data_IF_953201540503
#
_entry.id   IF_953201540503
#
_cell.length_a   1.000
_cell.length_b   1.000
_cell.length_c   1.000
_cell.angle_alpha   90.00
_cell.angle_beta   90.00
_cell.angle_gamma   90.00
#
_symmetry.space_group_name_H-M   'P 1'
#
loop_
_entity.id
_entity.type
_entity.pdbx_description
1 polymer ?
#
# COMPACT_ATOMS: atom_id res chain seq x y z
N UNK A 1 10.59 -18.75 -0.06
CA UNK A 1 9.56 -18.79 -0.18
C UNK A 1 8.64 -20.26 -1.02
N UNK A 2 7.52 -20.66 -0.71
CA UNK A 2 7.11 -21.56 -1.49
C UNK A 2 5.87 -21.06 -2.49
N UNK A 3 6.03 -21.82 -3.59
CA UNK A 3 5.40 -21.42 -4.74
C UNK A 3 3.74 -21.19 -4.18
N UNK A 4 2.91 -21.64 -3.18
CA UNK A 4 1.88 -21.54 -2.85
C UNK A 4 1.86 -20.07 -2.20
N UNK A 5 2.85 -20.01 -1.24
CA UNK A 5 2.78 -18.47 -0.38
C UNK A 5 3.32 -17.00 -2.00
N UNK A 6 3.83 -17.73 -2.48
CA UNK A 6 4.53 -16.36 -3.89
C UNK A 6 3.23 -16.33 -4.51
N UNK A 7 1.95 -17.27 -4.56
CA UNK A 7 0.67 -17.10 -5.61
C UNK A 7 -0.46 -16.37 -4.41
N UNK A 8 -0.37 -16.67 -3.13
CA UNK A 8 -0.97 -15.84 -2.03
C UNK A 8 -0.56 -14.40 -2.34
N UNK A 9 0.96 -14.32 -2.58
CA UNK A 9 1.23 -12.91 -2.80
C UNK A 9 0.51 -12.04 -4.27
N UNK A 10 1.25 -12.67 -4.67
CA UNK A 10 0.19 -12.27 -6.06
C UNK A 10 -1.53 -12.32 -6.42
N UNK A 11 -1.96 -12.70 -5.14
CA UNK A 11 -3.34 -13.21 -5.78
C UNK A 11 -4.12 -11.94 -4.89
N UNK A 12 -3.25 -11.82 -3.72
CA UNK A 12 -3.59 -10.48 -2.63
C UNK A 12 -3.40 -8.78 -3.38
N UNK A 13 -1.99 -8.86 -4.01
CA UNK A 13 -1.67 -7.72 -4.55
C UNK A 13 -2.89 -7.46 -5.95
N UNK A 14 -3.32 -8.15 -6.76
CA UNK A 14 -4.27 -8.42 -7.88
C UNK A 14 -5.80 -7.82 -6.86
N UNK A 15 -6.30 -8.31 -5.95
CA UNK A 15 -7.41 -8.09 -5.07
C UNK A 15 -7.02 -6.52 -4.45
N UNK A 16 -6.10 -6.17 -3.72
CA UNK A 16 -5.66 -4.59 -3.33
C UNK A 16 -5.91 -3.53 -4.57
N UNK A 17 -5.19 -3.82 -5.35
CA UNK A 17 -5.38 -3.15 -6.81
C UNK A 17 -6.63 -2.87 -7.24
N UNK A 18 -7.34 -4.33 -7.15
CA UNK A 18 -9.31 -4.09 -7.30
C UNK A 18 -9.70 -3.12 -6.35
N UNK A 19 -9.90 -3.56 -5.30
CA UNK A 19 -10.11 -3.15 -4.12
C UNK A 19 -9.86 -1.38 -4.32
N UNK A 20 -8.86 -0.75 -4.34
CA UNK A 20 -8.49 0.98 -4.46
C UNK A 20 -9.34 1.14 -5.53
N UNK A 21 -9.25 0.62 -6.77
CA UNK A 21 -10.01 1.15 -8.22
C UNK A 21 -11.24 1.35 -7.61
N UNK A 22 -12.04 0.44 -7.08
CA UNK A 22 -13.47 0.21 -6.64
C UNK A 22 -13.60 1.22 -5.84
N UNK A 23 -13.21 1.13 -4.56
CA UNK A 23 -13.55 1.85 -3.41
C UNK A 23 -13.09 3.61 -3.83
N UNK A 24 -12.21 3.72 -4.19
CA UNK A 24 -11.56 5.27 -5.14
C UNK A 24 -12.92 6.13 -6.38
N UNK A 25 -13.41 4.69 -6.61
CA UNK A 25 -13.48 5.59 -8.26
C UNK A 25 -12.82 5.62 -8.94
N UNK A 26 -11.95 4.79 -9.10
CA UNK A 26 -10.73 4.98 -10.07
C UNK A 26 -11.55 4.50 -11.52
N UNK A 27 -11.13 5.09 -12.73
CA UNK A 27 -11.38 4.50 -14.01
C UNK A 27 -10.43 3.15 -14.36
N UNK A 28 -9.33 2.94 -13.92
CA UNK A 28 -8.55 1.83 -14.01
C UNK A 28 -7.80 1.37 -12.83
N UNK A 29 -7.63 0.35 -13.04
CA UNK A 29 -6.92 -0.57 -12.11
C UNK A 29 -6.01 0.20 -11.04
N UNK A 30 -5.35 0.38 -10.12
CA UNK A 30 -4.30 0.42 -9.31
C UNK A 30 -3.29 -0.30 -10.45
N UNK A 31 -2.18 0.64 -10.83
CA UNK A 31 -1.03 0.06 -11.14
C UNK A 31 0.18 -1.54 -10.42
N UNK A 32 -0.12 -2.25 -10.85
CA UNK A 32 0.71 -3.55 -10.35
C UNK A 32 2.29 -3.15 -10.99
N UNK A 33 3.23 -3.23 -10.38
CA UNK A 33 4.64 -3.59 -10.92
C UNK A 33 5.09 -4.68 -10.40
N UNK A 34 5.35 -5.07 -11.78
CA UNK A 34 5.56 -6.73 -11.83
C UNK A 34 7.31 -6.40 -12.03
N UNK A 35 7.93 -7.41 -12.17
CA UNK A 35 9.56 -7.45 -12.21
C UNK A 35 9.59 -9.08 -12.73
N UNK A 36 10.38 -9.14 -13.46
CA UNK A 36 10.56 -9.94 -14.09
C UNK A 36 12.34 -10.68 -13.81
N UNK A 37 12.72 -9.22 -13.64
CA UNK A 37 14.21 -9.04 -13.09
C UNK A 37 14.79 -9.26 -11.46
N UNK A 38 13.74 -9.17 -10.68
CA UNK A 38 14.18 -9.37 -9.62
C UNK A 38 14.66 -8.26 -9.17
N UNK A 39 13.84 -6.81 -9.56
CA UNK A 39 14.81 -5.36 -9.46
C UNK A 39 13.61 -5.52 -8.32
N UNK A 40 14.17 -4.54 -6.97
CA UNK A 40 13.99 -4.44 -5.81
C UNK A 40 13.66 -3.48 -4.95
N UNK A 41 13.56 -2.03 -6.69
CA UNK A 41 13.27 -0.54 -6.82
C UNK A 41 12.46 -0.14 -6.60
N UNK A 42 10.97 -1.31 -6.06
CA UNK A 42 10.00 -0.18 -6.81
C UNK A 42 8.94 -1.03 -5.51
N UNK A 43 7.80 -0.68 -5.22
CA UNK A 43 6.84 -1.50 -5.05
C UNK A 43 5.90 -2.03 -5.61
N UNK A 44 4.83 -2.88 -5.04
CA UNK A 44 4.14 -3.85 -5.60
C UNK A 44 3.18 -3.29 -6.45
N UNK A 45 2.59 -1.82 -5.76
CA UNK A 45 1.73 -1.21 -6.51
C UNK A 45 2.11 0.83 -6.29
N UNK A 46 1.58 0.92 -7.34
CA UNK A 46 1.93 2.57 -7.29
C UNK A 46 0.66 3.51 -7.47
N UNK A 47 0.27 4.27 -6.82
CA UNK A 47 -1.04 4.84 -6.93
C UNK A 47 -0.29 6.39 -6.30
N UNK A 48 -0.15 7.06 -7.68
CA UNK A 48 0.72 8.60 -7.46
C UNK A 48 2.11 8.66 -6.67
N UNK A 49 1.96 9.46 -5.29
CA UNK A 49 2.82 9.22 -4.66
C UNK A 49 2.61 8.46 -3.70
N UNK A 50 1.75 7.20 -3.70
CA UNK A 50 1.54 6.27 -2.83
C UNK A 50 1.92 4.78 -3.07
N UNK A 51 3.04 4.77 -2.50
CA UNK A 51 3.99 3.35 -2.24
C UNK A 51 3.55 1.83 -1.62
N UNK A 52 2.91 0.84 -2.08
CA UNK A 52 2.07 0.38 -1.52
C UNK A 52 2.75 -1.14 -1.21
N UNK A 53 3.34 -1.60 -0.48
CA UNK A 53 3.91 -2.95 -0.18
C UNK A 53 2.22 -3.72 0.18
N UNK A 54 2.19 -4.68 -0.33
CA UNK A 54 1.33 -6.03 -0.23
C UNK A 54 1.68 -7.21 0.61
N UNK A 55 1.47 -7.89 1.69
CA UNK A 55 1.78 -8.96 2.79
C UNK A 55 0.44 -9.62 2.64
N UNK A 56 0.46 -10.59 2.03
CA UNK A 56 -0.85 -12.13 2.90
C UNK A 56 0.10 -12.63 3.37
N UNK A 57 0.03 -13.71 4.84
CA UNK A 57 0.49 -14.77 5.40
C UNK A 57 -0.64 -15.39 6.01
N UNK A 58 -0.43 -16.54 5.88
CA UNK A 58 -1.07 -17.46 6.68
C UNK A 58 -0.90 -17.22 8.59
N UNK A 59 -0.11 -17.36 8.43
CA UNK A 59 0.04 -16.86 10.36
C UNK A 59 0.36 -16.27 10.61
N UNK A 60 0.10 -15.18 11.75
CA UNK A 60 0.61 -14.15 12.18
C UNK A 60 -0.35 -13.61 12.80
N UNK A 61 0.31 -12.18 13.77
CA UNK A 61 -0.52 -11.19 14.32
C UNK A 61 0.09 -9.97 14.11
N UNK A 62 1.57 -9.91 14.51
CA UNK A 62 1.96 -8.55 14.04
C UNK A 62 2.57 -8.99 12.76
N UNK A 63 3.02 -7.51 12.22
CA UNK A 63 3.82 -8.09 11.13
C UNK A 63 5.34 -7.61 11.28
N UNK A 64 6.31 -8.42 10.61
CA UNK A 64 7.48 -8.09 10.99
C UNK A 64 7.93 -6.97 10.32
N UNK A 65 9.05 -6.31 11.47
CA UNK A 65 9.08 -4.76 11.49
C UNK A 65 9.67 -4.48 9.56
N UNK A 66 10.53 -6.33 9.61
CA UNK A 66 11.31 -5.89 7.98
C UNK A 66 10.13 -5.61 6.62
N UNK A 67 9.07 -5.81 7.12
CA UNK A 67 7.88 -5.55 6.12
C UNK A 67 7.84 -4.11 6.20
N UNK A 68 7.86 -3.73 6.70
CA UNK A 68 7.70 -2.16 6.55
C UNK A 68 9.34 -1.17 6.08
N UNK A 69 9.98 -2.28 6.83
CA UNK A 69 11.68 -1.52 5.96
C UNK A 69 11.80 -1.66 4.72
N UNK A 70 11.22 -2.79 4.06
CA UNK A 70 11.17 -3.16 2.38
C UNK A 70 9.95 -2.01 2.12
N UNK A 71 8.93 -1.48 2.53
CA UNK A 71 8.63 -0.41 1.82
C UNK A 71 9.46 0.62 1.87
N UNK A 72 9.39 1.10 3.14
CA UNK A 72 10.74 2.42 3.30
C UNK A 72 11.79 2.36 2.02
N UNK A 73 12.44 1.34 1.96
CA UNK A 73 13.30 1.11 1.21
C UNK A 73 12.93 1.69 -0.58
N UNK A 74 11.65 1.07 -0.83
CA UNK A 74 11.26 1.53 -1.90
C UNK A 74 10.50 2.86 -2.22
N UNK A 75 10.44 3.55 -1.41
CA UNK A 75 9.24 4.74 -1.52
C UNK A 75 10.59 5.97 -1.73
N UNK A 76 10.60 6.62 -2.42
CA UNK A 76 11.22 7.67 -2.84
C UNK A 76 10.82 9.06 -2.16
N UNK A 77 12.15 9.79 -1.88
CA UNK A 77 11.84 11.23 -0.76
C UNK A 77 10.50 11.71 -1.25
N UNK A 78 9.84 12.18 -0.27
CA UNK A 78 8.76 12.79 -0.74
C UNK A 78 7.71 12.27 -0.63
N UNK A 79 7.58 11.12 -1.14
CA UNK A 79 6.24 10.32 -1.18
C UNK A 79 6.49 9.19 -0.29
N UNK A 80 4.84 8.70 -0.17
CA UNK A 80 4.30 8.06 1.09
C UNK A 80 4.00 6.31 0.93
N UNK A 81 4.71 6.13 2.38
CA UNK A 81 4.72 4.34 2.16
C UNK A 81 3.94 4.07 3.13
N UNK A 82 3.33 2.87 2.50
CA UNK A 82 2.28 2.09 2.77
C UNK A 82 2.31 0.63 2.85
N UNK A 83 2.04 0.02 3.79
CA UNK A 83 1.99 -1.68 4.28
C UNK A 83 0.40 -1.75 4.37
N UNK A 84 0.59 -2.41 3.53
CA UNK A 84 -1.12 -3.41 3.09
C UNK A 84 -0.47 -4.83 3.47
N UNK A 85 -1.56 -5.25 4.93
CA UNK A 85 -1.35 -6.75 5.19
C UNK A 85 -2.55 -7.50 5.54
N UNK A 86 -2.22 -8.57 5.06
CA UNK A 86 -3.45 -9.57 6.20
C UNK A 86 -2.71 -11.02 6.35
N UNK A 87 -3.21 -11.49 7.70
CA UNK A 87 -2.76 -13.00 7.77
C UNK A 87 -4.61 -13.65 7.89
N UNK A 88 -4.35 -14.85 7.32
CA UNK A 88 -5.62 -15.44 7.13
C UNK A 88 -6.67 -15.31 8.59
N UNK A 89 -8.21 -15.35 8.49
CA UNK A 89 -9.12 -15.04 8.75
C UNK A 89 -8.75 -14.12 9.65
N UNK A 90 -8.07 -12.96 9.69
CA UNK A 90 -8.26 -11.68 9.94
C UNK A 90 -8.26 -10.42 9.11
N UNK A 91 -8.67 -9.59 9.37
CA UNK A 91 -9.10 -8.44 8.79
C UNK A 91 -7.76 -7.81 8.12
N UNK A 92 -8.02 -6.90 6.35
CA UNK A 92 -7.14 -6.32 5.78
C UNK A 92 -6.79 -4.81 7.00
N UNK A 93 -5.41 -5.24 7.34
CA UNK A 93 -5.11 -3.51 7.86
C UNK A 93 -3.95 -2.83 6.92
N UNK A 94 -3.84 -1.44 7.26
CA UNK A 94 -3.09 -0.43 6.68
C UNK A 94 -2.34 0.23 7.28
N UNK A 95 -0.82 -0.10 7.75
CA UNK A 95 -0.03 0.45 8.30
C UNK A 95 0.40 1.67 7.00
N UNK A 96 0.88 2.72 8.25
CA UNK A 96 1.60 4.16 7.42
C UNK A 96 1.93 4.98 8.67
N UNK A 97 2.25 6.23 8.54
CA UNK A 97 2.93 6.90 9.04
C UNK A 97 1.68 8.33 9.69
N UNK A 98 2.43 8.19 11.17
CA UNK A 98 1.13 9.38 11.74
C UNK A 98 1.77 10.86 11.12
N UNK A 99 2.38 11.04 10.82
CA UNK A 99 2.61 12.72 10.34
C UNK A 99 1.06 12.76 9.04
N UNK A 100 1.23 11.69 8.32
CA UNK A 100 0.00 11.72 7.35
C UNK A 100 -1.79 12.62 7.99
N UNK A 101 -1.35 11.79 9.00
CA UNK A 101 -2.62 12.67 10.25
C UNK A 101 -2.74 13.46 10.75
N UNK A 102 -1.18 14.18 10.98
CA UNK A 102 -0.67 14.48 11.94
C UNK A 102 0.50 15.63 11.60
N UNK A 103 0.71 16.95 11.00
CA UNK A 103 2.19 17.26 10.57
C UNK A 103 3.11 17.59 11.72
N UNK A 104 3.07 17.52 12.53
CA UNK A 104 3.43 17.86 13.99
C UNK A 104 4.05 16.71 14.28
N UNK A 105 3.85 15.59 13.18
CA UNK A 105 4.24 14.69 13.86
C UNK A 105 5.57 14.01 12.72
N UNK A 106 5.82 15.03 11.75
CA UNK A 106 6.46 14.65 11.08
C UNK A 106 8.11 13.96 10.59
N UNK A 107 8.80 14.52 12.25
CA UNK A 107 9.68 13.51 12.22
C UNK A 107 9.72 12.68 13.06
N UNK A 108 8.58 12.17 13.36
CA UNK A 108 8.36 10.91 14.18
C UNK A 108 8.33 9.75 13.71
N UNK A 109 8.97 8.54 14.50
CA UNK A 109 8.77 7.56 13.60
C UNK A 109 7.61 6.40 14.14
N UNK A 110 6.53 7.15 14.72
CA UNK A 110 5.35 6.39 15.23
C UNK A 110 4.55 5.73 13.74
N UNK A 111 4.19 4.88 13.86
CA UNK A 111 3.41 4.39 12.70
C UNK A 111 1.64 4.17 13.06
N UNK A 112 1.23 3.93 12.33
CA UNK A 112 -0.21 3.72 12.87
C UNK A 112 -1.08 2.47 11.94
N UNK A 113 -1.94 2.00 12.26
CA UNK A 113 -2.64 0.67 11.61
C UNK A 113 -4.41 0.87 11.72
N UNK A 114 -4.25 1.24 10.42
CA UNK A 114 -6.07 1.30 10.16
C UNK A 114 -6.53 0.35 9.45
N UNK A 115 -7.90 -0.03 9.64
CA UNK A 115 -8.69 -0.43 8.79
C UNK A 115 -9.26 -0.36 7.56
N UNK A 116 -9.01 -1.16 6.73
CA UNK A 116 -9.57 -0.75 5.04
C UNK A 116 -10.26 0.49 5.15
N UNK A 117 -11.19 0.24 5.12
CA UNK A 117 -12.75 1.47 5.35
C UNK A 117 -11.68 3.16 5.71
N UNK A 118 -11.35 2.72 6.83
CA UNK A 118 -10.54 4.06 7.47
C UNK A 118 -9.26 4.50 6.45
N UNK A 119 -8.51 3.46 5.91
CA UNK A 119 -7.37 4.21 4.70
C UNK A 119 -8.26 4.60 3.53
N UNK A 120 -9.26 4.20 2.96
CA UNK A 120 -9.88 4.65 1.88
C UNK A 120 -10.39 6.42 2.70
N UNK A 121 -10.98 6.18 3.63
CA UNK A 121 -11.69 7.35 3.89
C UNK A 121 -10.67 8.89 4.56
N UNK A 122 -9.42 8.24 4.52
CA UNK A 122 -8.06 9.10 4.60
C UNK A 122 -7.74 9.45 3.50
N UNK A 123 -7.84 8.45 2.33
CA UNK A 123 -6.93 8.75 1.01
C UNK A 123 -8.13 10.19 0.37
N UNK A 124 -9.07 9.76 0.51
CA UNK A 124 -10.51 10.36 -0.28
C UNK A 124 -10.53 11.98 0.31
N UNK A 125 -10.57 11.83 2.04
CA UNK A 125 -10.65 13.73 2.65
C UNK A 125 -9.74 14.26 2.72
N UNK A 126 -8.38 13.61 2.56
CA UNK A 126 -7.20 14.85 2.94
C UNK A 126 -6.41 14.16 1.69
N UNK A 127 -6.54 13.20 0.69
CA UNK A 127 -5.21 13.08 -0.48
C UNK A 127 -5.74 12.95 -1.32
N UNK A 128 -7.26 13.55 -1.81
CA UNK A 128 -8.28 13.46 -3.14
C UNK A 128 -7.74 14.18 -4.31
N UNK A 129 -6.66 15.59 -3.88
CA UNK A 129 -6.24 15.87 -5.12
C UNK A 129 -4.74 14.82 -5.35
N UNK A 130 -4.14 14.59 -4.64
CA UNK A 130 -3.16 13.32 -5.20
C UNK A 130 -3.43 12.16 -5.94
N UNK A 131 -4.51 12.12 -5.60
CA UNK A 131 -5.16 10.84 -6.27
C UNK A 131 -5.84 10.81 -7.81
N UNK A 132 -6.58 12.31 -8.06
CA UNK A 132 -7.10 12.50 -9.27
C UNK A 132 -5.85 12.76 -10.08
N UNK A 133 -4.75 13.24 -9.52
CA UNK A 133 -3.82 13.67 -10.09
C UNK A 133 -3.19 12.87 -11.16
N UNK A 134 -2.75 11.59 -9.79
CA UNK A 134 -2.42 10.68 -10.27
C UNK A 134 -3.26 9.90 -11.56
N UNK A 135 -4.44 9.48 -11.17
CA UNK A 135 -5.72 9.05 -12.21
C UNK A 135 -5.51 10.02 -13.62
N UNK A 136 -5.39 10.92 -13.96
CA UNK A 136 -5.74 11.64 -15.01
C UNK A 136 -4.24 11.93 -15.56
N UNK A 137 -3.24 11.52 -15.17
CA UNK A 137 -2.26 11.28 -15.79
C UNK A 137 -1.36 10.33 -16.45
N UNK A 138 -2.52 9.05 -15.74
CA UNK A 138 -2.68 7.70 -16.38
C UNK A 138 -3.50 7.09 -17.41
N UNK A 139 -4.48 8.10 -17.39
CA UNK A 139 -5.54 8.10 -18.40
C UNK A 139 -5.29 8.85 -19.70
N UNK A 140 -3.63 9.33 -20.15
CA UNK A 140 -3.68 10.15 -20.94
C UNK A 140 -2.31 9.68 -21.39
#
# INVERSE_FOLDING_TARGET
MTINQRKKGHDFERKISKKLQEDLGLKRPVRRILTQYQEKNHPDLKLGRWNIECKAYKKGFEPPFAWWKQVLGVTPRGEFPVLVYKFDNKPIRVRLQTCLLNKKLSNSKMLIDLNWESFIYLLETMYRDCLLYTSDAADE
#
